data_IF_281962060081
#
_entry.id   IF_281962060081
#
_cell.length_a   1.000
_cell.length_b   1.000
_cell.length_c   1.000
_cell.angle_alpha   90.00
_cell.angle_beta   90.00
_cell.angle_gamma   90.00
#
_symmetry.space_group_name_H-M   'P 1'
#
loop_
_entity.id
_entity.type
_entity.pdbx_description
1 polymer ?
#
# COMPACT_ATOMS: atom_id res chain seq x y z
N UNK A 1 -25.45 -7.05 30.81
CA UNK A 1 -25.34 -6.81 29.81
C UNK A 1 -24.09 -7.39 28.91
N UNK A 2 -24.70 -7.97 27.61
CA UNK A 2 -23.79 -8.93 26.56
C UNK A 2 -22.85 -8.13 26.10
N UNK A 3 -21.55 -8.45 26.62
CA UNK A 3 -20.46 -8.15 25.90
C UNK A 3 -19.81 -8.62 24.31
N UNK A 4 -20.29 -7.70 23.35
CA UNK A 4 -19.98 -8.16 22.02
C UNK A 4 -18.72 -8.57 21.45
N UNK A 5 -18.19 -9.95 21.99
CA UNK A 5 -16.86 -10.27 21.39
C UNK A 5 -16.51 -10.05 19.88
N UNK A 6 -15.92 -9.08 19.47
CA UNK A 6 -15.54 -9.17 18.16
C UNK A 6 -14.83 -10.63 17.85
N UNK A 7 -15.28 -11.44 17.10
CA UNK A 7 -14.32 -12.73 16.53
C UNK A 7 -13.77 -11.88 15.70
N UNK A 8 -12.64 -11.95 15.95
CA UNK A 8 -11.35 -11.72 14.65
C UNK A 8 -11.09 -13.38 13.86
N UNK A 9 -11.93 -13.07 13.22
CA UNK A 9 -11.49 -14.18 11.83
C UNK A 9 -10.34 -13.76 11.64
N UNK A 10 -9.31 -14.58 11.52
CA UNK A 10 -8.09 -14.96 11.25
C UNK A 10 -7.67 -14.30 9.41
N UNK A 11 -8.20 -13.10 8.95
CA UNK A 11 -7.43 -13.29 7.88
C UNK A 11 -5.92 -13.89 7.32
N UNK A 12 -6.00 -15.17 6.53
CA UNK A 12 -5.11 -15.80 6.82
C UNK A 12 -3.79 -14.99 6.35
N UNK A 13 -2.30 -15.69 7.23
CA UNK A 13 -0.64 -15.60 7.02
C UNK A 13 -0.29 -14.09 7.35
N UNK A 14 -0.31 -13.24 8.21
CA UNK A 14 0.25 -11.90 8.21
C UNK A 14 1.28 -11.77 7.09
N UNK A 15 0.15 -10.89 6.41
CA UNK A 15 0.96 -10.56 5.31
C UNK A 15 1.55 -9.17 5.22
N UNK A 16 3.18 -8.71 4.31
CA UNK A 16 3.06 -7.44 4.45
C UNK A 16 2.42 -6.41 4.08
N UNK A 17 2.50 -5.08 4.04
CA UNK A 17 1.55 -4.20 3.37
C UNK A 17 2.27 -3.51 2.96
N UNK A 18 1.67 -2.93 1.84
CA UNK A 18 2.42 -2.05 0.76
C UNK A 18 1.07 -0.35 0.98
N UNK A 19 1.98 0.28 0.65
CA UNK A 19 1.95 1.59 0.63
C UNK A 19 2.44 2.51 -0.76
N UNK A 20 1.54 3.42 -1.77
CA UNK A 20 1.82 3.76 -2.66
C UNK A 20 1.28 5.25 -2.79
N UNK A 21 2.27 6.30 -2.74
CA UNK A 21 1.87 7.56 -2.69
C UNK A 21 2.24 7.76 -1.61
N UNK A 22 3.57 8.59 -1.24
CA UNK A 22 3.59 9.56 -0.36
C UNK A 22 3.20 11.13 -0.25
N UNK A 23 1.87 11.77 -0.77
CA UNK A 23 2.03 12.78 -1.15
C UNK A 23 1.10 13.61 0.70
N UNK A 24 0.77 14.68 0.64
CA UNK A 24 -0.09 15.51 1.45
C UNK A 24 -0.71 14.43 2.21
N UNK A 25 -1.93 13.48 1.66
CA UNK A 25 -3.08 12.94 2.04
C UNK A 25 -1.82 11.17 2.99
N UNK A 26 -1.10 10.94 1.67
CA UNK A 26 -0.43 9.55 1.66
C UNK A 26 -0.01 9.39 3.01
N UNK A 27 0.86 10.60 3.05
CA UNK A 27 2.23 10.49 4.30
C UNK A 27 1.36 10.41 5.92
N UNK A 28 0.53 11.04 5.92
CA UNK A 28 -0.18 10.83 7.31
C UNK A 28 -0.81 9.32 7.47
N UNK A 29 -1.66 8.78 6.51
CA UNK A 29 -2.40 7.79 6.36
C UNK A 29 -1.18 6.39 6.70
N UNK A 30 -0.21 6.85 5.79
CA UNK A 30 1.12 5.34 6.02
C UNK A 30 1.47 5.54 6.93
N UNK A 31 2.00 6.67 7.68
CA UNK A 31 2.55 6.54 9.66
C UNK A 31 1.31 5.69 9.89
N UNK A 32 0.03 6.68 10.04
CA UNK A 32 -1.06 5.64 10.88
C UNK A 32 -0.96 4.28 11.23
N UNK A 33 -0.85 3.74 9.55
CA UNK A 33 -0.39 2.45 9.18
C UNK A 33 0.72 1.77 10.25
N UNK A 34 2.06 2.50 9.97
CA UNK A 34 3.03 2.02 10.61
C UNK A 34 2.53 1.56 12.01
N UNK A 35 2.28 2.53 12.65
CA UNK A 35 2.33 2.53 14.27
C UNK A 35 1.00 1.88 14.67
N UNK A 36 -0.06 1.10 13.76
CA UNK A 36 -0.55 0.24 14.05
C UNK A 36 -0.37 -1.44 13.51
N UNK A 37 0.29 -1.46 12.44
CA UNK A 37 0.93 -2.85 12.16
C UNK A 37 1.72 -3.47 13.36
N UNK A 38 2.29 -4.41 13.52
CA UNK A 38 3.00 -5.04 14.61
C UNK A 38 4.54 -4.69 14.17
N UNK A 39 5.66 -4.43 15.20
CA UNK A 39 6.66 -3.98 15.36
C UNK A 39 7.77 -5.00 14.35
N UNK A 40 7.28 -6.21 14.12
CA UNK A 40 7.72 -7.46 13.16
C UNK A 40 7.50 -7.35 11.86
N UNK A 41 6.44 -6.29 11.10
CA UNK A 41 5.65 -6.71 10.03
C UNK A 41 6.19 -5.22 8.82
N UNK A 42 6.46 -5.72 8.05
CA UNK A 42 7.21 -4.30 7.31
C UNK A 42 5.97 -3.51 6.59
N UNK A 43 6.46 -2.18 6.24
CA UNK A 43 5.68 -2.37 5.29
C UNK A 43 6.83 -1.43 4.29
N UNK A 44 6.23 -1.65 2.96
CA UNK A 44 6.68 -1.83 1.72
C UNK A 44 6.52 -0.67 1.07
N UNK A 45 7.05 0.63 1.02
CA UNK A 45 6.59 2.03 0.77
C UNK A 45 6.80 2.55 -1.02
N UNK A 46 6.07 3.02 -2.03
CA UNK A 46 7.12 3.60 -3.03
C UNK A 46 6.20 4.92 -3.41
N UNK A 47 6.65 5.36 -3.50
CA UNK A 47 6.52 7.30 -4.59
C UNK A 47 7.93 7.68 -5.33
N UNK A 48 7.28 7.99 -6.51
CA UNK A 48 8.16 8.31 -7.03
C UNK A 48 9.26 9.37 -6.66
N UNK A 49 8.99 10.84 -6.03
CA UNK A 49 9.56 11.23 -5.12
C UNK A 49 10.54 10.33 -4.17
N UNK A 50 11.55 10.16 -4.38
CA UNK A 50 12.41 9.59 -3.35
C UNK A 50 12.97 10.12 -2.03
N UNK A 51 12.93 11.30 -2.07
CA UNK A 51 13.00 12.01 -1.18
C UNK A 51 12.23 12.26 0.17
N UNK A 52 10.54 11.98 -0.30
CA UNK A 52 9.42 11.83 0.33
C UNK A 52 9.91 10.38 0.93
N UNK A 53 10.40 9.27 0.27
CA UNK A 53 10.24 7.88 0.50
C UNK A 53 11.13 7.55 2.06
N UNK A 54 12.76 8.73 1.41
CA UNK A 54 13.67 8.61 2.98
C UNK A 54 13.20 9.31 3.99
N UNK A 55 12.38 10.84 3.86
CA UNK A 55 11.77 11.52 4.68
C UNK A 55 10.83 10.72 6.10
N UNK A 56 10.07 9.78 4.60
CA UNK A 56 8.88 8.78 5.78
C UNK A 56 9.66 8.01 6.48
N UNK A 57 10.80 7.17 6.05
CA UNK A 57 11.54 6.37 6.47
C UNK A 57 12.01 6.60 7.82
N UNK A 58 12.96 7.61 7.82
CA UNK A 58 13.56 8.14 8.46
C UNK A 58 12.84 8.82 9.85
N UNK A 59 11.49 8.62 9.40
CA UNK A 59 10.71 9.46 10.61
C UNK A 59 9.81 8.43 11.35
N UNK A 60 10.08 7.24 10.76
CA UNK A 60 8.58 6.14 11.05
C UNK A 60 9.25 5.13 11.59
N UNK A 61 10.54 4.45 11.07
CA UNK A 61 11.31 3.25 11.79
C UNK A 61 11.56 2.99 12.98
N UNK A 62 11.17 3.87 13.75
CA UNK A 62 11.11 3.65 15.33
C UNK A 62 10.32 2.68 15.07
N UNK A 63 8.95 2.47 14.49
CA UNK A 63 7.48 2.15 15.12
C UNK A 63 7.79 0.49 14.72
N UNK A 64 9.21 0.20 13.46
CA UNK A 64 9.44 -1.00 12.35
C UNK A 64 9.78 -1.28 11.33
N UNK A 65 9.95 -2.24 11.00
CA UNK A 65 10.59 -2.19 9.52
C UNK A 65 9.88 -1.55 8.07
N UNK A 66 10.35 -0.45 7.81
CA UNK A 66 9.82 -0.07 6.67
C UNK A 66 10.84 -0.20 5.07
N UNK A 67 10.58 -0.62 4.32
CA UNK A 67 11.21 -0.46 3.05
C UNK A 67 10.48 0.19 2.22
N UNK A 68 11.71 0.60 1.07
CA UNK A 68 11.73 1.64 0.06
C UNK A 68 11.65 0.91 -1.30
N UNK A 69 10.48 0.75 -1.72
CA UNK A 69 10.74 -0.27 -3.17
C UNK A 69 10.49 1.06 -4.52
N UNK A 70 11.35 0.32 -5.26
CA UNK A 70 11.72 1.15 -7.03
C UNK A 70 10.32 1.54 -7.59
N UNK A 71 9.38 0.80 -7.32
CA UNK A 71 7.93 0.59 -8.12
C UNK A 71 6.74 -0.11 -7.51
N UNK A 72 5.68 -0.06 -7.97
CA UNK A 72 4.82 -0.93 -7.28
C UNK A 72 4.37 -1.82 -7.72
N UNK A 73 5.05 -2.91 -8.39
CA UNK A 73 5.38 -4.01 -9.14
C UNK A 73 6.27 -4.18 -7.84
N UNK A 74 7.05 -3.72 -7.32
CA UNK A 74 8.31 -4.13 -6.69
C UNK A 74 7.69 -4.86 -5.05
N UNK A 75 6.66 -3.40 -4.86
CA UNK A 75 5.82 -3.61 -3.46
C UNK A 75 5.09 -4.96 -3.58
N UNK A 76 3.85 -4.70 -4.86
CA UNK A 76 3.01 -5.68 -5.13
C UNK A 76 3.70 -6.85 -5.07
N UNK A 77 5.13 -7.41 -5.23
CA UNK A 77 5.67 -8.99 -5.20
C UNK A 77 6.36 -9.43 -3.87
N UNK A 78 6.08 -8.29 -2.70
CA UNK A 78 6.07 -8.22 -1.18
C UNK A 78 5.25 -8.09 -0.46
N UNK A 79 4.11 -7.71 -0.62
CA UNK A 79 2.66 -7.45 -0.30
C UNK A 79 1.47 -8.18 -0.68
N UNK A 80 0.90 -8.65 0.21
CA UNK A 80 -0.53 -8.87 -0.65
C UNK A 80 -1.73 -8.02 -0.35
N UNK A 81 -1.30 -7.18 1.03
CA UNK A 81 -2.60 -6.00 0.98
C UNK A 81 -1.77 -4.48 0.87
N UNK A 82 -2.04 -4.01 -0.51
CA UNK A 82 -2.13 -2.80 -0.89
C UNK A 82 -2.79 -1.50 -0.99
N UNK A 83 -2.61 -0.44 -0.51
CA UNK A 83 -3.07 0.68 -0.63
C UNK A 83 -2.13 2.04 -1.29
N UNK A 84 -3.28 2.52 -2.22
CA UNK A 84 -2.47 3.65 -3.32
C UNK A 84 -3.51 4.88 -2.71
N UNK A 85 -2.34 6.20 -2.60
CA UNK A 85 -3.54 7.14 -2.90
C UNK A 85 -2.40 8.09 -3.65
N UNK A 86 -2.99 8.53 -5.15
CA UNK A 86 -2.14 9.36 -5.86
C UNK A 86 -3.18 10.75 -6.49
N UNK A 87 -2.78 11.92 -6.59
CA UNK A 87 -3.05 13.06 -7.40
C UNK A 87 -4.21 12.95 -8.27
N UNK A 88 -4.28 11.91 -9.45
CA UNK A 88 -5.52 11.97 -10.42
C UNK A 88 -4.78 10.34 -11.01
N UNK A 89 -6.66 10.44 -11.94
CA UNK A 89 -6.43 9.16 -12.37
C UNK A 89 -5.52 8.86 -13.37
N UNK A 90 -4.93 9.59 -14.15
CA UNK A 90 -3.65 8.68 -14.89
C UNK A 90 -2.56 7.94 -13.95
N UNK A 91 -2.07 8.73 -12.68
CA UNK A 91 -0.99 7.94 -11.67
C UNK A 91 -1.63 6.76 -11.12
N UNK A 92 -2.87 6.59 -11.45
CA UNK A 92 -3.64 5.63 -10.46
C UNK A 92 -3.52 4.48 -11.37
N UNK A 93 -3.97 4.97 -13.03
CA UNK A 93 -4.09 4.13 -13.77
C UNK A 93 -2.32 3.37 -13.91
N UNK A 94 -1.28 4.48 -14.09
CA UNK A 94 0.32 3.80 -14.20
C UNK A 94 0.41 2.60 -12.50
N UNK A 95 0.11 3.33 -11.23
CA UNK A 95 0.06 2.42 -10.38
C UNK A 95 0.15 0.93 -10.78
N UNK A 96 -1.54 0.91 -11.35
CA UNK A 96 -1.77 -0.64 -11.14
C UNK A 96 -1.70 -1.47 -12.70
N UNK A 97 -1.65 -0.61 -13.55
CA UNK A 97 -1.86 -1.13 -15.56
C UNK A 97 -0.29 -0.71 -16.16
N UNK A 98 0.54 -0.10 -15.70
CA UNK A 98 2.07 0.10 -16.00
C UNK A 98 2.91 -1.62 -16.33
N UNK A 99 2.90 -1.64 -17.55
CA UNK A 99 3.41 -2.78 -17.76
C UNK A 99 5.37 -3.72 -17.03
N UNK A 100 5.32 -2.51 -16.42
CA UNK A 100 7.12 -2.50 -16.33
C UNK A 100 7.06 -2.29 -15.15
N UNK A 101 6.31 -1.30 -14.20
CA UNK A 101 6.32 -0.52 -13.10
C UNK A 101 5.04 -0.47 -12.34
N UNK A 102 3.89 -0.92 -12.89
CA UNK A 102 2.66 -1.13 -12.00
C UNK A 102 2.61 -2.74 -11.59
N UNK A 103 1.28 -2.76 -10.74
CA UNK A 103 1.17 -4.04 -10.17
C UNK A 103 0.80 -5.04 -10.67
N UNK A 104 0.70 -4.83 -12.11
CA UNK A 104 0.42 -5.88 -13.00
C UNK A 104 1.52 -6.40 -13.84
N UNK A 105 2.68 -6.04 -13.06
CA UNK A 105 4.01 -6.93 -13.52
C UNK A 105 4.53 -7.36 -12.38
N UNK A 106 3.93 -7.32 -11.20
CA UNK A 106 4.38 -8.09 -10.03
C UNK A 106 3.64 -9.47 -10.35
N UNK A 107 4.26 -10.81 -9.84
CA UNK A 107 3.66 -11.71 -9.59
C UNK A 107 2.00 -12.07 -9.59
N UNK A 108 1.03 -12.95 -10.27
CA UNK A 108 -0.13 -13.26 -9.54
C UNK A 108 -0.24 -13.39 -8.45
N UNK A 109 -0.92 -13.00 -7.34
CA UNK A 109 -1.05 -13.65 -6.18
C UNK A 109 -2.92 -13.47 -5.70
N UNK A 110 -4.01 -14.33 -6.10
CA UNK A 110 -4.93 -14.67 -5.77
C UNK A 110 -5.56 -14.08 -4.38
N UNK A 111 -4.85 -14.00 -3.19
CA UNK A 111 -5.21 -13.34 -2.16
C UNK A 111 -4.72 -12.07 -2.10
N UNK A 112 -4.83 -11.19 -3.03
CA UNK A 112 -3.82 -9.61 -2.97
C UNK A 112 -5.38 -8.70 -2.70
N UNK A 113 -5.17 -8.04 -1.66
CA UNK A 113 -6.10 -7.21 -1.41
C UNK A 113 -5.16 -6.09 -2.20
N UNK A 114 -5.97 -4.67 -2.83
CA UNK A 114 -5.99 -3.61 -3.66
C UNK A 114 -6.99 -2.50 -2.45
N UNK A 115 -6.59 -1.25 -1.94
CA UNK A 115 -7.30 -0.24 -1.70
C UNK A 115 -6.78 1.15 -2.45
N UNK A 116 -8.06 1.11 -3.31
CA UNK A 116 -7.52 2.57 -4.26
C UNK A 116 -8.02 3.77 -3.23
N UNK A 117 -7.51 5.02 -2.71
CA UNK A 117 -7.91 5.44 -2.13
C UNK A 117 -7.96 7.24 -2.98
N UNK A 118 -7.77 7.23 -3.67
CA UNK A 118 -7.85 7.95 -4.49
C UNK A 118 -8.90 8.94 -5.35
N UNK A 119 -9.03 10.34 -4.43
CA UNK A 119 -10.54 10.44 -5.54
C UNK A 119 -10.58 10.92 -7.11
N UNK A 120 -10.76 9.72 -7.79
CA UNK A 120 -10.99 9.22 -9.33
C UNK A 120 -12.04 9.02 -9.56
N UNK A 121 -12.71 8.77 -10.88
CA UNK A 121 -13.55 8.46 -11.72
C UNK A 121 -13.59 6.89 -11.62
N UNK A 122 -14.91 6.42 -11.64
CA UNK A 122 -15.20 5.00 -10.99
C UNK A 122 -14.44 3.84 -12.43
N UNK A 123 -14.12 4.58 -13.49
CA UNK A 123 -13.80 3.93 -14.91
C UNK A 123 -12.44 3.23 -14.25
N UNK A 124 -11.68 4.55 -13.71
CA UNK A 124 -10.03 4.14 -13.69
C UNK A 124 -9.89 2.88 -12.84
N UNK A 125 -10.87 3.01 -11.29
CA UNK A 125 -10.80 1.57 -10.59
C UNK A 125 -11.27 1.16 -10.69
N UNK A 126 -12.39 0.58 -12.21
CA UNK A 126 -12.42 -0.74 -11.91
C UNK A 126 -11.70 -1.88 -12.73
N UNK A 127 -10.95 -0.74 -13.51
CA UNK A 127 -9.47 -1.24 -14.90
C UNK A 127 -8.36 -1.79 -13.89
N UNK A 128 -8.36 -1.62 -12.93
CA UNK A 128 -7.22 -1.76 -11.69
C UNK A 128 -7.54 -3.63 -10.99
N UNK A 129 -8.90 -3.67 -10.81
CA UNK A 129 -9.10 -4.77 -9.66
C UNK A 129 -9.02 -6.29 -10.71
N UNK A 130 -9.03 -6.31 -12.04
CA UNK A 130 -9.45 -7.36 -12.82
C UNK A 130 -8.07 -8.31 -12.80
#
# INVERSE_FOLDING_TARGET
MAERTHDTTTAGAGGAFGFIGLGAMGTPMAANIRRKLPATTALYIHDPNASACAAFSAAHSAHGPITIAPSAAAVATRASTLISIVPAAPHARAVYLDPATGVVAAPANAHRLMLECSTIDVATTRAGGG
#
